data_IF_843052985794
#
_entry.id   IF_843052985794
#
_cell.length_a   1.000
_cell.length_b   1.000
_cell.length_c   1.000
_cell.angle_alpha   90.00
_cell.angle_beta   90.00
_cell.angle_gamma   90.00
#
_symmetry.space_group_name_H-M   'P 1'
#
loop_
_entity.id
_entity.type
_entity.pdbx_description
1 polymer ?
#
# COMPACT_ATOMS: atom_id res chain seq x y z
N UNK A 1 10.42 -8.76 -12.50
CA UNK A 1 9.09 -8.22 -11.59
C UNK A 1 8.74 -9.06 -10.76
N UNK A 2 7.67 -7.98 -9.66
CA UNK A 2 7.42 -8.84 -8.04
C UNK A 2 6.19 -7.70 -8.14
N UNK A 3 4.81 -8.30 -7.65
CA UNK A 3 3.46 -7.75 -7.13
C UNK A 3 3.53 -8.42 -6.09
N UNK A 4 3.08 -7.12 -5.07
CA UNK A 4 2.77 -7.56 -3.31
C UNK A 4 1.48 -7.01 -2.81
N UNK A 5 0.43 -8.07 -2.64
CA UNK A 5 -0.79 -7.74 -2.82
C UNK A 5 -1.57 -7.18 -1.41
N UNK A 6 -2.48 -6.64 -1.37
CA UNK A 6 -2.77 -5.94 0.08
C UNK A 6 -3.45 -6.72 0.97
N UNK A 7 -3.96 -6.41 1.95
CA UNK A 7 -4.55 -6.83 3.29
C UNK A 7 -5.81 -7.29 2.75
N UNK A 8 -6.16 -8.79 3.00
CA UNK A 8 -7.08 -9.21 2.38
C UNK A 8 -7.25 -9.22 1.01
N UNK A 9 -6.05 -8.88 0.16
CA UNK A 9 -6.45 -8.99 -1.71
C UNK A 9 -5.67 -10.24 -1.84
N UNK A 10 -5.85 -10.78 -3.21
CA UNK A 10 -5.11 -11.46 -4.01
C UNK A 10 -5.31 -11.53 -5.69
N UNK A 11 -4.38 -11.42 -6.25
CA UNK A 11 -4.19 -11.08 -7.77
C UNK A 11 -4.83 -9.93 -8.64
N UNK A 12 -4.73 -9.00 -7.17
CA UNK A 12 -5.66 -7.49 -7.97
C UNK A 12 -4.91 -6.18 -9.01
N UNK A 13 -3.40 -7.17 -9.29
CA UNK A 13 -2.63 -6.10 -9.90
C UNK A 13 -3.19 -5.65 -10.70
N UNK A 14 -4.11 -6.28 -11.73
CA UNK A 14 -4.59 -5.81 -13.11
C UNK A 14 -5.66 -4.41 -12.65
N UNK A 15 -5.85 -4.17 -11.28
CA UNK A 15 -6.49 -2.75 -10.75
C UNK A 15 -5.43 -1.91 -11.03
N UNK A 16 -4.46 -1.60 -11.06
CA UNK A 16 -3.55 -1.06 -10.83
C UNK A 16 -2.59 -0.50 -12.44
N UNK A 17 -2.99 -1.48 -13.39
CA UNK A 17 -2.49 -1.54 -14.89
C UNK A 17 -2.58 0.26 -15.24
N UNK A 18 -3.73 0.36 -15.36
CA UNK A 18 -4.16 1.86 -16.02
C UNK A 18 -3.22 2.91 -15.57
N UNK A 19 -2.35 2.77 -14.11
CA UNK A 19 -1.49 3.92 -13.58
C UNK A 19 0.27 3.82 -13.80
N UNK A 20 0.72 2.73 -13.92
CA UNK A 20 1.45 1.95 -14.08
C UNK A 20 1.98 0.67 -14.88
N UNK A 21 3.01 0.45 -15.53
CA UNK A 21 3.40 -0.77 -16.14
C UNK A 21 3.74 -2.20 -14.98
N UNK A 22 3.36 -2.90 -14.53
CA UNK A 22 3.51 -3.69 -13.25
C UNK A 22 4.62 -4.55 -13.97
N UNK A 23 4.40 -5.34 -14.79
CA UNK A 23 4.62 -5.91 -15.93
C UNK A 23 6.63 -5.73 -16.61
N UNK A 24 7.23 -4.66 -15.84
CA UNK A 24 8.35 -4.06 -16.16
C UNK A 24 9.97 -4.92 -15.54
N UNK A 25 10.91 -5.35 -15.87
CA UNK A 25 11.67 -5.38 -15.64
C UNK A 25 12.43 -4.99 -14.66
N UNK A 26 12.68 -5.15 -13.71
CA UNK A 26 13.79 -4.59 -12.63
C UNK A 26 12.25 -3.57 -12.10
N UNK A 27 11.55 -3.39 -12.10
CA UNK A 27 10.24 -3.27 -11.39
C UNK A 27 9.48 -4.17 -9.99
N UNK A 28 9.43 -3.42 -8.79
CA UNK A 28 8.67 -3.83 -7.83
C UNK A 28 7.56 -3.11 -8.10
N UNK A 29 6.51 -3.93 -7.28
CA UNK A 29 5.20 -3.23 -7.30
C UNK A 29 4.50 -3.80 -5.57
N UNK A 30 3.85 -2.90 -5.18
CA UNK A 30 2.78 -3.63 -4.31
C UNK A 30 1.48 -2.46 -3.75
N UNK A 31 0.26 -3.32 -2.94
CA UNK A 31 -0.67 -2.53 -3.03
C UNK A 31 -0.77 -2.34 -1.40
N UNK A 32 -1.45 -1.40 -0.68
CA UNK A 32 -1.06 -1.44 0.65
C UNK A 32 -0.48 -1.81 1.33
N UNK A 33 -0.88 -3.16 2.15
CA UNK A 33 -0.21 -3.76 3.08
C UNK A 33 1.21 -4.10 2.16
N UNK A 34 0.81 -4.83 0.90
CA UNK A 34 1.85 -4.82 -0.24
C UNK A 34 2.68 -4.09 -0.60
N UNK A 35 2.36 -2.74 -0.25
CA UNK A 35 3.55 -1.88 -0.70
C UNK A 35 4.24 -1.52 0.35
N UNK A 36 3.96 -2.14 1.32
CA UNK A 36 5.37 -1.91 2.89
C UNK A 36 6.29 -3.57 2.33
N UNK A 37 5.15 -4.51 1.91
CA UNK A 37 6.50 -5.70 1.18
C UNK A 37 7.19 -5.17 0.16
N UNK A 38 6.72 -4.60 -1.08
CA UNK A 38 7.46 -4.17 -2.15
C UNK A 38 8.68 -3.45 -1.74
N UNK A 39 8.82 -2.36 -0.68
CA UNK A 39 9.48 -1.68 -0.29
C UNK A 39 10.62 -2.44 0.68
N UNK A 40 9.78 -3.14 1.29
CA UNK A 40 11.15 -4.08 2.06
C UNK A 40 11.89 -4.68 1.18
N UNK A 41 11.34 -5.54 0.07
CA UNK A 41 11.75 -6.16 -1.00
C UNK A 41 12.72 -5.46 -1.61
N UNK A 42 12.19 -4.49 -1.92
CA UNK A 42 13.39 -3.52 -2.66
C UNK A 42 14.68 -3.21 -1.93
N UNK A 43 14.61 -2.95 -0.78
CA UNK A 43 16.11 -2.49 -0.09
C UNK A 43 16.83 -3.52 -0.03
N UNK A 44 15.98 -4.63 0.28
CA UNK A 44 16.37 -6.56 0.14
C UNK A 44 17.57 -6.45 -1.21
N UNK A 45 16.72 -6.56 -2.08
CA UNK A 45 17.40 -6.52 -2.94
C UNK A 45 18.93 -5.66 -3.90
N UNK A 46 18.77 -4.07 -3.00
CA UNK A 46 19.70 -3.34 -3.39
C UNK A 46 20.76 -3.80 -2.50
N UNK A 47 20.41 -4.19 -1.35
CA UNK A 47 21.70 -4.91 -0.37
C UNK A 47 22.15 -6.24 -0.71
N UNK A 48 21.73 -7.17 -1.60
CA UNK A 48 22.20 -8.26 -2.10
C UNK A 48 22.48 -7.66 -4.01
N UNK A 49 22.79 -6.62 -3.98
CA UNK A 49 23.34 -6.53 -5.35
C UNK A 49 22.44 -6.89 -6.51
N UNK A 50 21.21 -7.09 -6.48
CA UNK A 50 20.05 -7.19 -7.19
C UNK A 50 19.77 -5.51 -7.96
N UNK A 51 19.70 -6.02 -9.15
CA UNK A 51 18.66 -4.36 -10.31
C UNK A 51 17.69 -4.25 -9.94
N UNK A 52 17.49 -2.87 -9.43
CA UNK A 52 15.47 -2.97 -9.49
C UNK A 52 16.29 -1.07 -9.93
N UNK A 53 14.99 -1.02 -10.41
CA UNK A 53 15.07 0.52 -11.24
C UNK A 53 13.46 1.68 -10.67
N UNK A 54 12.49 0.43 -10.09
CA UNK A 54 11.13 1.13 -10.18
C UNK A 54 10.80 0.42 -9.06
N UNK A 55 10.25 1.24 -8.04
CA UNK A 55 9.50 0.85 -6.72
C UNK A 55 7.79 1.54 -7.07
N UNK A 56 6.84 1.09 -7.45
CA UNK A 56 5.46 1.44 -7.32
C UNK A 56 4.98 1.18 -5.98
N UNK A 57 4.14 1.95 -5.68
CA UNK A 57 3.64 2.17 -4.40
C UNK A 57 1.86 1.91 -4.82
N UNK A 58 0.95 1.36 -4.78
CA UNK A 58 -0.56 1.64 -4.63
C UNK A 58 -0.92 1.53 -2.96
N UNK A 59 -1.50 3.02 -3.38
CA UNK A 59 -2.43 3.35 -1.67
C UNK A 59 -1.67 2.72 -0.52
N UNK A 60 0.04 3.13 -0.29
CA UNK A 60 0.53 2.38 0.44
C UNK A 60 0.01 2.57 1.79
N UNK A 61 0.00 1.66 2.81
CA UNK A 61 -0.48 1.48 4.32
C UNK A 61 0.15 2.20 5.09
N UNK A 62 -0.39 3.40 5.27
CA UNK A 62 0.87 4.32 6.13
C UNK A 62 -0.39 4.88 7.00
N UNK A 63 0.01 4.28 8.20
CA UNK A 63 -0.33 5.16 9.62
C UNK A 63 -0.05 5.01 10.84
N UNK A 64 1.30 5.63 10.52
CA UNK A 64 2.26 5.89 11.57
C UNK A 64 1.90 7.23 11.89
N UNK A 65 0.83 7.73 11.12
CA UNK A 65 0.79 9.46 11.84
C UNK A 65 -1.00 9.76 12.49
N UNK A 66 -1.38 8.03 12.99
CA UNK A 66 -2.40 8.10 13.47
C UNK A 66 -2.11 7.82 15.14
N UNK A 67 -2.97 7.85 15.81
CA UNK A 67 -2.88 7.95 17.27
C UNK A 67 -2.93 6.49 17.99
N UNK A 68 -2.09 6.20 19.02
CA UNK A 68 -2.20 5.08 19.40
C UNK A 68 -3.50 4.31 19.82
N UNK A 69 -4.44 5.09 19.97
CA UNK A 69 -6.31 4.56 20.25
C UNK A 69 -6.84 3.85 18.82
N UNK A 70 -6.11 4.94 17.53
CA UNK A 70 -6.72 4.31 16.37
C UNK A 70 -6.72 2.78 16.35
N UNK A 71 -4.84 2.85 16.17
CA UNK A 71 -4.45 1.20 16.37
C UNK A 71 -4.84 0.61 17.02
N UNK A 72 -5.65 0.74 18.16
CA UNK A 72 -5.73 0.16 19.49
C UNK A 72 -7.26 -0.42 18.86
N UNK A 73 -7.91 -0.15 18.31
CA UNK A 73 -9.34 -0.08 18.42
C UNK A 73 -9.49 -0.77 17.06
N UNK A 74 -8.34 -0.81 15.58
CA UNK A 74 -8.46 -1.68 14.83
C UNK A 74 -8.29 -3.02 15.53
N UNK A 75 -7.26 -3.18 15.52
CA UNK A 75 -6.90 -4.70 16.47
C UNK A 75 -7.81 -5.22 17.17
N UNK A 76 -8.55 -4.51 18.54
CA UNK A 76 -9.64 -5.07 19.21
C UNK A 76 -11.11 -5.31 17.89
N UNK A 77 -11.03 -4.48 17.25
CA UNK A 77 -12.22 -4.93 16.21
C UNK A 77 -12.05 -5.90 15.68
N UNK A 78 -11.15 -6.44 14.91
CA UNK A 78 -10.45 -7.58 14.27
C UNK A 78 -10.68 -9.12 15.11
N UNK A 79 -9.99 -8.98 16.61
CA UNK A 79 -9.90 -9.65 17.46
C UNK A 79 -11.60 -10.09 17.74
N UNK A 80 -12.28 -9.26 17.89
CA UNK A 80 -13.96 -9.61 18.24
C UNK A 80 -14.46 -10.16 17.43
N UNK A 81 -14.57 -9.83 16.54
CA UNK A 81 -15.30 -10.40 14.98
C UNK A 81 -14.34 -10.29 13.61
N UNK A 82 -13.36 -11.16 12.89
CA UNK A 82 -12.70 -11.33 12.10
C UNK A 82 -13.48 -11.12 10.75
N UNK A 83 -14.69 -11.56 10.77
CA UNK A 83 -15.30 -12.37 9.55
C UNK A 83 -15.85 -10.44 9.39
N UNK A 84 -16.60 -9.75 9.92
CA UNK A 84 -17.15 -8.64 10.23
C UNK A 84 -16.21 -7.39 9.92
N UNK A 85 -14.81 -7.45 10.89
CA UNK A 85 -13.87 -6.73 10.10
C UNK A 85 -13.45 -6.66 8.70
N UNK A 86 -12.91 -7.77 8.31
CA UNK A 86 -12.54 -7.73 6.77
C UNK A 86 -13.53 -7.19 6.15
N UNK A 87 -15.23 -7.64 5.88
CA UNK A 87 -16.31 -7.30 4.85
C UNK A 87 -16.21 -5.83 5.37
N UNK A 88 -16.12 -4.86 6.79
CA UNK A 88 -16.39 -3.65 6.60
C UNK A 88 -15.14 -2.67 6.04
N UNK A 89 -13.63 -3.79 6.05
CA UNK A 89 -12.75 -3.19 5.12
C UNK A 89 -13.04 -3.00 3.85
N UNK A 90 -12.90 -4.15 3.23
CA UNK A 90 -13.10 -4.53 1.83
C UNK A 90 -14.20 -3.45 0.98
N UNK A 91 -15.30 -2.79 2.21
CA UNK A 91 -16.63 -2.33 1.72
C UNK A 91 -15.52 -0.69 1.99
N UNK A 92 -15.10 -0.01 2.71
CA UNK A 92 -14.01 0.82 2.78
C UNK A 92 -13.32 1.01 1.58
N UNK A 93 -12.62 0.01 1.04
CA UNK A 93 -12.02 0.07 0.02
C UNK A 93 -12.15 0.27 -1.20
N UNK A 94 -14.03 0.64 -1.18
CA UNK A 94 -14.31 0.50 -2.38
C UNK A 94 -15.11 -0.86 -3.05
N UNK A 95 -15.89 -1.60 -2.29
CA UNK A 95 -16.01 -3.48 -2.74
C UNK A 95 -15.71 -3.19 -4.06
N UNK A 96 -14.83 -3.95 -3.84
CA UNK A 96 -13.64 -4.37 -5.12
C UNK A 96 -14.68 -5.64 -5.51
N UNK A 97 -14.13 -6.40 -7.00
CA UNK A 97 -14.42 -7.72 -6.94
C UNK A 97 -14.27 -9.05 -6.38
N UNK A 98 -15.21 -9.81 -6.27
CA UNK A 98 -14.56 -10.38 -5.36
C UNK A 98 -13.79 -11.79 -5.17
N UNK A 99 -13.52 -11.67 -6.76
CA UNK A 99 -12.06 -12.30 -7.25
C UNK A 99 -10.90 -12.06 -6.64
N UNK A 100 -10.82 -10.82 -5.85
CA UNK A 100 -9.40 -10.48 -5.55
C UNK A 100 -9.69 -10.67 -3.88
N UNK A 101 -11.08 -11.44 -3.19
CA UNK A 101 -10.59 -11.14 -1.90
C UNK A 101 -9.74 -12.70 -1.32
N UNK A 102 -8.94 -12.31 -0.17
CA UNK A 102 -8.04 -13.46 0.42
C UNK A 102 -8.35 -13.31 2.06
N UNK A 103 -8.58 -14.13 2.43
CA UNK A 103 -8.11 -13.80 4.09
C UNK A 103 -6.86 -13.02 4.74
N UNK A 104 -7.16 -12.48 5.24
CA UNK A 104 -6.48 -11.34 5.72
C UNK A 104 -6.04 -12.23 7.11
N UNK A 105 -4.99 -12.34 8.36
CA UNK A 105 -4.82 -12.37 9.80
C UNK A 105 -4.89 -11.26 10.39
N UNK A 106 -4.75 -11.80 11.36
CA UNK A 106 -4.25 -10.38 12.77
C UNK A 106 -2.92 -10.22 12.23
N UNK A 107 -2.04 -10.82 12.16
CA UNK A 107 -0.68 -10.63 12.57
C UNK A 107 -0.52 -9.38 11.43
N UNK A 108 -0.79 -9.52 9.95
CA UNK A 108 -1.01 -8.82 8.92
C UNK A 108 -1.48 -7.72 9.57
N UNK A 109 -2.37 -7.57 9.74
CA UNK A 109 -2.99 -6.21 10.46
C UNK A 109 -2.16 -5.82 11.45
N UNK A 110 -1.61 -5.92 12.20
CA UNK A 110 -0.81 -5.70 13.54
C UNK A 110 0.88 -5.10 12.62
N UNK A 111 1.29 -5.72 11.63
CA UNK A 111 2.16 -5.64 10.71
C UNK A 111 1.85 -3.71 10.36
N UNK A 112 1.19 -4.06 9.29
CA UNK A 112 0.72 -2.68 8.39
C UNK A 112 0.46 -1.68 9.10
N UNK A 113 -0.57 -1.71 10.90
CA UNK A 113 -0.68 -0.84 11.39
C UNK A 113 0.34 -0.06 12.24
N UNK A 114 1.50 -0.74 12.43
CA UNK A 114 2.59 -0.52 13.27
C UNK A 114 3.45 0.01 12.23
N UNK A 115 3.54 -0.37 11.41
CA UNK A 115 4.86 0.07 10.81
C UNK A 115 5.28 1.43 9.96
N UNK A 116 6.46 1.54 10.09
CA UNK A 116 7.04 3.06 10.33
C UNK A 116 7.68 3.08 8.75
N UNK A 117 7.42 3.76 8.03
CA UNK A 117 8.33 4.60 7.04
C UNK A 117 9.90 5.14 7.17
N UNK A 118 10.16 4.77 6.91
CA UNK A 118 11.88 5.51 7.21
C UNK A 118 12.38 6.10 6.26
N UNK A 119 12.58 7.77 6.05
CA UNK A 119 12.99 8.57 5.30
C UNK A 119 14.50 8.44 5.20
N UNK A 120 15.12 7.79 5.91
CA UNK A 120 16.54 7.50 5.65
C UNK A 120 16.35 5.84 4.75
N UNK A 121 15.55 4.94 4.68
CA UNK A 121 15.26 3.93 3.95
C UNK A 121 15.14 4.51 2.47
N UNK A 122 14.07 5.41 2.89
CA UNK A 122 13.77 5.78 1.26
C UNK A 122 14.91 6.59 0.27
N UNK A 123 15.44 7.43 1.03
CA UNK A 123 16.69 8.09 0.53
C UNK A 123 17.68 6.84 -0.03
N UNK A 124 17.97 6.32 0.78
CA UNK A 124 19.15 4.95 0.47
C UNK A 124 18.41 4.01 -0.88
N UNK A 125 17.34 4.05 -1.23
CA UNK A 125 16.52 3.53 -2.56
C UNK A 125 16.61 4.92 -3.60
N UNK A 126 16.61 5.75 -3.61
CA UNK A 126 17.13 6.90 -4.28
C UNK A 126 18.42 7.48 -4.52
N UNK A 127 19.17 6.95 -3.78
CA UNK A 127 20.71 7.51 -3.81
C UNK A 127 21.23 5.64 -4.67
N UNK A 128 20.37 4.85 -4.58
CA UNK A 128 20.86 3.35 -5.46
C UNK A 128 20.29 3.25 -6.87
N UNK A 129 19.36 5.00 -7.10
CA UNK A 129 18.92 4.51 -8.62
C UNK A 129 17.71 4.37 -8.78
N UNK A 130 16.59 4.01 -8.04
CA UNK A 130 15.60 3.61 -7.33
C UNK A 130 14.23 4.54 -7.45
N UNK A 131 13.43 5.10 -8.68
CA UNK A 131 12.49 5.46 -9.11
C UNK A 131 10.77 5.12 -8.03
N UNK A 132 10.95 5.87 -6.91
CA UNK A 132 9.84 5.47 -6.44
C UNK A 132 8.63 6.50 -7.34
N UNK A 133 7.71 5.58 -7.35
CA UNK A 133 6.40 6.12 -7.38
C UNK A 133 5.22 6.05 -6.54
N UNK A 134 4.47 6.85 -6.23
CA UNK A 134 3.39 7.02 -5.36
C UNK A 134 1.97 6.97 -6.11
N UNK A 135 0.76 5.76 -5.70
CA UNK A 135 -0.59 6.31 -6.63
C UNK A 135 -1.53 6.46 -4.89
N UNK A 136 -2.07 7.80 -5.18
CA UNK A 136 -3.13 7.79 -3.39
C UNK A 136 -4.26 8.24 -4.33
N UNK A 137 -5.13 7.80 -4.23
CA UNK A 137 -6.65 8.41 -4.13
C UNK A 137 -7.17 8.99 -2.69
N UNK A 138 -7.49 10.84 -3.61
CA UNK A 138 -8.27 11.48 -2.08
C UNK A 138 -9.17 11.41 -1.92
N UNK A 139 -10.28 10.21 -2.04
CA UNK A 139 -11.09 9.49 -1.39
C UNK A 139 -10.93 8.26 -0.51
N UNK A 140 -9.11 8.11 -0.40
CA UNK A 140 -9.53 6.56 0.46
C UNK A 140 -9.65 6.97 2.20
N UNK A 141 -10.81 5.52 1.67
CA UNK A 141 -11.19 6.06 3.29
C UNK A 141 -10.19 5.06 4.27
N UNK A 142 -9.11 4.60 3.92
CA UNK A 142 -8.59 3.51 4.90
C UNK A 142 -7.26 4.29 5.44
N UNK A 143 -6.53 5.33 4.10
CA UNK A 143 -5.06 6.09 4.85
C UNK A 143 -5.81 7.26 4.75
N UNK A 144 -4.46 8.12 5.21
CA UNK A 144 -4.91 9.59 5.75
C UNK A 144 -3.73 10.03 3.92
N UNK A 145 -4.49 10.05 2.90
CA UNK A 145 -3.81 9.67 1.81
C UNK A 145 -2.93 11.76 1.48
N UNK A 146 -3.58 12.71 2.17
CA UNK A 146 -3.14 13.93 2.24
C UNK A 146 -1.46 13.49 3.17
N UNK A 147 -2.02 13.23 4.01
CA UNK A 147 -0.60 13.13 4.56
C UNK A 147 0.43 12.18 4.20
N UNK A 148 0.44 10.97 3.76
CA UNK A 148 0.58 10.38 3.05
C UNK A 148 1.31 10.85 1.82
N UNK A 149 0.46 11.86 0.87
CA UNK A 149 1.03 12.40 -0.30
C UNK A 149 2.44 13.41 0.34
N UNK A 150 2.36 14.09 1.11
CA UNK A 150 3.30 15.32 1.80
C UNK A 150 4.26 14.24 2.56
N UNK A 151 4.36 12.98 3.20
CA UNK A 151 5.35 12.59 3.41
C UNK A 151 6.16 11.72 2.34
N UNK A 152 5.58 11.95 1.35
CA UNK A 152 6.49 10.86 0.20
C UNK A 152 6.99 11.43 -0.68
N UNK A 153 6.19 12.61 -0.85
CA UNK A 153 6.84 13.85 -2.20
C UNK A 153 7.93 14.37 -1.89
N UNK A 154 8.97 14.24 -1.10
CA UNK A 154 10.33 14.32 -1.43
C UNK A 154 11.52 13.40 -1.82
N UNK A 155 10.97 11.73 -1.77
CA UNK A 155 11.53 10.88 -1.89
C UNK A 155 10.94 10.15 -3.56
N UNK A 156 9.65 10.95 -4.06
CA UNK A 156 9.49 10.00 -5.10
C UNK A 156 8.53 10.85 -6.04
N UNK A 157 8.36 10.32 -7.03
CA UNK A 157 6.97 11.24 -8.22
C UNK A 157 5.41 10.51 -7.27
N UNK A 158 4.72 11.97 -6.82
CA UNK A 158 3.55 11.29 -5.91
C UNK A 158 2.83 11.53 -6.90
N UNK A 159 1.24 11.00 -7.34
CA UNK A 159 0.29 11.21 -7.60
C UNK A 159 -0.90 11.08 -7.07
N UNK A 160 -1.30 11.86 -7.06
CA UNK A 160 -2.97 12.00 -5.82
C UNK A 160 -4.16 12.35 -6.87
N UNK A 161 -4.98 11.69 -7.21
CA UNK A 161 -6.39 11.37 -7.90
C UNK A 161 -7.16 11.69 -7.43
N UNK A 162 -7.73 12.66 -8.16
CA UNK A 162 -9.01 13.41 -6.80
C UNK A 162 -10.29 12.59 -6.76
N UNK A 163 -10.75 11.55 -7.52
CA UNK A 163 -11.90 10.87 -7.90
C UNK A 163 -11.71 9.64 -7.18
N UNK A 164 -10.49 8.94 -6.63
CA UNK A 164 -10.64 7.64 -6.19
C UNK A 164 -10.14 7.47 -5.06
N UNK A 165 -10.78 5.90 -4.93
CA UNK A 165 -10.53 5.16 -2.93
C UNK A 165 -9.70 4.68 -3.30
N UNK A 166 -9.45 3.62 -2.24
CA UNK A 166 -8.43 2.70 -1.48
C UNK A 166 -7.88 2.26 -2.94
N UNK A 167 -8.63 1.29 -3.52
CA UNK A 167 -8.41 0.74 -4.89
C UNK A 167 -7.98 1.23 -5.89
N UNK A 168 -8.04 2.64 -5.91
CA UNK A 168 -7.71 3.46 -7.19
C UNK A 168 -8.85 3.39 -8.37
N UNK A 169 -9.95 3.35 -7.49
CA UNK A 169 -11.09 3.08 -8.28
C UNK A 169 -11.99 4.59 -8.30
N UNK A 170 -12.75 4.62 -8.71
CA UNK A 170 -13.86 5.61 -9.00
C UNK A 170 -14.84 5.09 -7.74
N UNK A 171 -15.75 5.54 -7.19
CA UNK A 171 -16.97 5.25 -6.38
C UNK A 171 -17.95 4.73 -7.31
N UNK A 172 -18.49 3.80 -7.83
CA UNK A 172 -19.36 3.70 -8.02
C UNK A 172 -20.62 3.74 -7.61
N UNK A 173 -21.01 5.49 -8.37
CA UNK A 173 -22.71 5.89 -8.11
C UNK A 173 -24.01 4.91 -7.81
#
# INVERSE_FOLDING_TARGET
MKFFSGFCFQNEEELFAPFAQIDQLYTISGFSYGAIKAFQASIQAIQSHQRIQTLNLFSPAFFQTQKPSFIKVQILGFRKDPQRYRQNFLSLCGSPPQKYFKEGCLEELEELLHFQWKEEELRYLNENGVKIRVFLGEKDSIIPAKEACDFFSPFGNVFLYKNLNHCLQCDHL
#
